data_IF_150590371855
#
_entry.id   IF_150590371855
#
_cell.length_a   1.000
_cell.length_b   1.000
_cell.length_c   1.000
_cell.angle_alpha   90.00
_cell.angle_beta   90.00
_cell.angle_gamma   90.00
#
_symmetry.space_group_name_H-M   'P 1'
#
loop_
_entity.id
_entity.type
_entity.pdbx_description
1 polymer ?
#
# COMPACT_ATOMS: atom_id res chain seq x y z
N UNK A 1 11.76 92.58 34.82
CA UNK A 1 11.27 91.51 35.10
C UNK A 1 11.47 90.44 34.30
N UNK A 2 12.88 89.35 33.85
CA UNK A 2 12.55 88.87 32.31
C UNK A 2 13.23 87.38 33.35
N UNK A 3 12.05 86.40 32.69
CA UNK A 3 11.77 85.10 33.16
C UNK A 3 12.49 84.49 31.96
N UNK A 4 13.72 83.65 31.99
CA UNK A 4 14.42 82.86 30.90
C UNK A 4 14.30 81.65 31.08
N UNK A 5 13.76 80.91 30.22
CA UNK A 5 13.47 79.21 30.31
C UNK A 5 14.66 78.78 29.85
N UNK A 6 15.29 77.64 30.64
CA UNK A 6 16.38 76.80 30.20
C UNK A 6 15.66 75.63 29.21
N UNK A 7 16.52 75.64 28.21
CA UNK A 7 16.48 74.60 26.69
C UNK A 7 16.76 73.07 27.35
N UNK A 8 15.53 72.67 27.15
CA UNK A 8 15.65 70.96 27.30
C UNK A 8 16.65 70.09 26.44
N UNK A 9 17.74 69.37 26.77
CA UNK A 9 18.35 68.78 25.88
C UNK A 9 17.51 67.47 25.08
N UNK A 10 17.13 67.23 24.40
CA UNK A 10 16.51 65.59 23.97
C UNK A 10 17.87 64.93 23.57
N UNK A 11 17.88 64.10 24.45
CA UNK A 11 19.08 62.66 23.58
C UNK A 11 18.27 61.61 23.25
N UNK A 12 17.88 62.05 21.77
CA UNK A 12 18.14 60.55 20.62
C UNK A 12 18.69 59.60 20.88
N UNK A 13 18.01 58.42 22.03
CA UNK A 13 18.35 57.56 21.54
C UNK A 13 18.16 56.45 20.63
N UNK A 14 19.04 56.05 19.85
CA UNK A 14 18.99 55.23 18.31
C UNK A 14 18.60 53.96 19.15
N UNK A 15 17.24 53.30 18.79
CA UNK A 15 17.43 51.88 19.16
C UNK A 15 17.80 50.60 17.99
N UNK A 16 19.08 50.52 18.24
CA UNK A 16 19.42 49.53 17.42
C UNK A 16 18.69 47.69 17.56
N UNK A 17 17.47 48.10 16.31
CA UNK A 17 17.08 46.80 16.48
C UNK A 17 17.73 45.84 15.76
N UNK A 18 18.24 44.42 16.07
CA UNK A 18 19.23 43.88 16.23
C UNK A 18 18.11 42.59 15.51
N UNK A 19 17.33 42.48 14.34
CA UNK A 19 16.36 41.12 13.85
C UNK A 19 17.49 39.74 13.83
N UNK A 20 17.33 39.32 14.72
CA UNK A 20 17.91 37.84 14.55
C UNK A 20 17.08 37.37 13.50
N UNK A 21 17.67 37.05 12.53
CA UNK A 21 16.84 36.49 11.06
C UNK A 21 17.36 34.80 11.81
N UNK A 22 15.77 34.19 12.61
CA UNK A 22 15.93 32.90 12.71
C UNK A 22 15.95 32.52 11.28
N UNK A 23 16.95 31.02 11.63
CA UNK A 23 16.94 29.96 10.39
C UNK A 23 15.66 29.61 9.97
N UNK A 24 15.22 30.20 8.78
CA UNK A 24 14.15 29.00 7.80
C UNK A 24 14.61 28.02 8.57
N UNK A 25 14.06 26.77 9.17
CA UNK A 25 13.95 25.37 8.71
C UNK A 25 13.43 25.58 7.72
N UNK A 26 14.42 25.02 6.64
CA UNK A 26 14.12 24.35 5.29
C UNK A 26 13.83 23.45 5.85
N UNK A 27 12.12 23.12 5.66
CA UNK A 27 11.43 21.73 5.68
C UNK A 27 12.39 20.90 4.16
N UNK A 28 13.16 19.82 5.00
CA UNK A 28 13.70 18.58 3.51
C UNK A 28 12.02 18.42 2.86
N UNK A 29 12.65 18.59 1.51
CA UNK A 29 11.50 18.40 0.51
C UNK A 29 10.84 16.95 0.88
N UNK A 30 9.80 16.94 1.17
CA UNK A 30 8.87 15.72 0.93
C UNK A 30 9.38 14.63 -0.13
N UNK A 31 10.08 13.85 0.78
CA UNK A 31 10.74 12.51 -0.25
C UNK A 31 9.68 12.28 -0.77
N UNK A 32 9.18 12.48 -2.13
CA UNK A 32 8.34 11.84 -2.61
C UNK A 32 8.39 10.25 -2.61
N UNK A 33 7.35 9.19 -2.50
CA UNK A 33 7.40 7.96 -2.68
C UNK A 33 7.31 7.09 -4.06
N UNK A 34 8.02 8.15 -4.90
CA UNK A 34 8.02 7.80 -6.34
C UNK A 34 9.22 7.40 -6.80
N UNK A 35 9.83 6.37 -6.69
CA UNK A 35 11.28 5.85 -7.80
C UNK A 35 10.86 5.40 -9.10
N UNK A 36 11.43 6.27 -10.25
CA UNK A 36 11.04 6.20 -11.53
C UNK A 36 11.91 4.68 -12.03
N UNK A 37 12.75 3.91 -11.57
CA UNK A 37 13.10 2.77 -11.88
C UNK A 37 12.40 1.58 -11.31
N UNK A 38 11.28 1.85 -10.44
CA UNK A 38 10.64 1.01 -9.65
C UNK A 38 9.60 0.84 -10.63
N UNK A 39 8.91 1.71 -11.02
CA UNK A 39 7.85 2.03 -11.82
C UNK A 39 7.70 0.85 -13.01
N UNK A 40 8.54 0.92 -13.64
CA UNK A 40 9.02 -0.21 -14.96
C UNK A 40 8.83 -1.85 -14.31
N UNK A 41 9.06 -1.96 -13.10
CA UNK A 41 9.59 -2.75 -12.34
C UNK A 41 7.80 -3.51 -12.14
N UNK A 42 7.21 -2.15 -11.37
CA UNK A 42 5.70 -2.59 -10.98
C UNK A 42 4.88 -2.61 -11.74
N UNK A 43 4.93 -2.21 -13.19
CA UNK A 43 4.38 -2.20 -14.46
C UNK A 43 4.54 -3.40 -14.94
N UNK A 44 5.78 -3.95 -14.90
CA UNK A 44 5.68 -5.53 -15.17
C UNK A 44 5.16 -6.44 -14.29
N UNK A 45 5.39 -6.67 -13.33
CA UNK A 45 4.07 -7.15 -12.07
C UNK A 45 2.72 -7.37 -12.58
N UNK A 46 2.13 -6.39 -12.78
CA UNK A 46 0.60 -6.17 -13.30
C UNK A 46 0.54 -6.31 -15.11
N UNK A 47 1.68 -6.78 -15.39
CA UNK A 47 1.63 -7.31 -16.99
C UNK A 47 1.72 -9.19 -16.79
N UNK A 48 1.55 -9.30 -15.53
CA UNK A 48 2.18 -10.87 -14.78
C UNK A 48 3.46 -11.58 -15.40
N UNK A 49 4.61 -10.34 -15.36
CA UNK A 49 6.02 -10.68 -15.84
C UNK A 49 6.61 -10.29 -14.75
N UNK A 50 6.61 -11.29 -13.26
CA UNK A 50 7.33 -11.06 -12.39
C UNK A 50 8.82 -11.21 -12.13
N UNK A 51 9.27 -12.26 -13.35
CA UNK A 51 10.54 -12.80 -13.30
C UNK A 51 11.62 -10.98 -14.15
N UNK A 52 11.09 -10.79 -14.92
CA UNK A 52 11.07 -9.78 -15.78
C UNK A 52 11.04 -8.23 -14.46
N UNK A 53 10.23 -8.01 -13.75
CA UNK A 53 10.12 -6.88 -12.76
C UNK A 53 11.11 -7.15 -11.74
N UNK A 54 11.91 -8.38 -11.49
CA UNK A 54 12.30 -8.77 -10.43
C UNK A 54 13.77 -8.37 -10.93
N UNK A 55 14.47 -8.39 -12.29
CA UNK A 55 15.60 -7.98 -12.50
C UNK A 55 15.43 -6.32 -12.63
N UNK A 56 14.37 -5.79 -12.60
CA UNK A 56 14.39 -4.00 -12.83
C UNK A 56 14.43 -3.69 -11.34
N UNK A 57 13.71 -4.41 -10.41
CA UNK A 57 13.97 -4.47 -9.00
C UNK A 57 15.19 -4.77 -8.13
N UNK A 58 16.03 -5.59 -8.58
CA UNK A 58 17.36 -5.85 -8.34
C UNK A 58 18.56 -5.18 -8.90
N UNK A 59 18.22 -4.40 -9.79
CA UNK A 59 19.42 -3.07 -10.51
C UNK A 59 19.26 -2.04 -9.45
N UNK A 60 17.72 -1.96 -9.34
CA UNK A 60 17.73 -0.70 -8.16
C UNK A 60 18.19 -0.72 -6.92
N UNK A 61 17.77 -2.19 -6.21
CA UNK A 61 18.72 -2.45 -5.46
C UNK A 61 19.64 -2.37 -5.11
N UNK A 62 20.67 -3.19 -6.14
CA UNK A 62 22.08 -2.91 -6.29
C UNK A 62 22.47 -2.06 -6.10
N UNK A 63 21.88 -0.64 -6.94
CA UNK A 63 22.48 0.69 -6.90
C UNK A 63 21.80 1.83 -5.55
N UNK A 64 20.79 1.14 -4.83
CA UNK A 64 20.26 1.58 -3.38
C UNK A 64 20.42 1.08 -2.52
N UNK A 65 21.50 -0.23 -1.58
CA UNK A 65 21.48 -1.01 -0.97
C UNK A 65 20.33 -0.77 0.43
N UNK A 66 20.77 0.00 0.95
CA UNK A 66 20.28 0.91 1.92
C UNK A 66 18.35 1.13 1.59
N UNK A 67 18.01 0.76 0.48
CA UNK A 67 16.61 1.21 0.44
C UNK A 67 15.92 -0.03 0.57
N UNK A 68 14.63 0.28 1.72
CA UNK A 68 13.80 -0.14 1.81
C UNK A 68 12.99 -1.11 0.81
N UNK A 69 12.41 0.10 0.01
CA UNK A 69 11.86 -0.32 -0.94
C UNK A 69 12.28 -1.03 -2.47
N UNK A 70 13.12 -1.14 -2.33
CA UNK A 70 14.18 -2.06 -3.26
C UNK A 70 13.81 -3.57 -2.88
N UNK A 71 14.33 -3.71 -1.89
CA UNK A 71 14.16 -5.38 -1.16
C UNK A 71 12.51 -5.61 -1.53
N UNK A 72 11.64 -4.43 -0.66
CA UNK A 72 10.02 -4.88 -0.74
C UNK A 72 9.86 -4.79 -2.05
N UNK A 73 10.04 -4.08 -3.29
CA UNK A 73 9.70 -4.51 -4.30
C UNK A 73 10.19 -5.99 -5.11
N UNK A 74 11.39 -6.41 -4.85
CA UNK A 74 12.15 -7.81 -4.99
C UNK A 74 10.96 -8.81 -4.25
N UNK A 75 10.53 -8.34 -3.07
CA UNK A 75 10.32 -9.64 -2.98
C UNK A 75 8.61 -9.72 -3.24
N UNK A 76 8.06 -8.21 -3.26
CA UNK A 76 6.98 -8.08 -4.12
C UNK A 76 6.64 -9.29 -5.70
N UNK A 77 7.46 -9.20 -6.10
CA UNK A 77 7.75 -10.18 -7.47
C UNK A 77 7.80 -11.74 -7.71
N UNK A 78 8.47 -12.19 -5.97
CA UNK A 78 8.52 -13.30 -5.48
C UNK A 78 6.78 -14.11 -5.11
N UNK A 79 6.33 -12.94 -4.94
CA UNK A 79 5.04 -13.61 -4.14
C UNK A 79 3.88 -13.33 -5.43
N UNK A 80 4.21 -12.35 -6.51
CA UNK A 80 3.16 -12.44 -7.77
C UNK A 80 3.43 -13.88 -8.31
N UNK A 81 4.68 -14.02 -8.41
CA UNK A 81 5.19 -15.51 -9.35
C UNK A 81 4.90 -16.65 -8.28
N UNK A 82 4.43 -16.79 -7.28
CA UNK A 82 4.32 -17.65 -6.19
C UNK A 82 2.46 -17.72 -6.02
N UNK A 83 1.49 -16.74 -6.60
CA UNK A 83 0.09 -16.57 -6.97
C UNK A 83 -0.26 -17.14 -7.91
N UNK A 84 1.09 -17.19 -9.01
CA UNK A 84 0.37 -17.01 -10.73
C UNK A 84 0.48 -18.29 -10.63
N UNK A 85 1.22 -19.13 -10.14
CA UNK A 85 1.60 -20.52 -10.07
C UNK A 85 0.37 -21.46 -9.35
N UNK A 86 0.16 -20.63 -8.47
CA UNK A 86 -1.23 -21.25 -7.54
C UNK A 86 -2.49 -21.05 -8.33
N UNK A 87 -2.89 -20.20 -9.22
CA UNK A 87 -3.73 -19.96 -9.58
C UNK A 87 -4.71 -19.16 -8.70
N UNK A 88 -4.25 -18.32 -7.95
CA UNK A 88 -4.70 -17.85 -6.76
C UNK A 88 -5.22 -16.20 -7.25
N UNK A 89 -4.65 -16.04 -8.44
CA UNK A 89 -5.53 -14.52 -8.55
C UNK A 89 -6.76 -14.57 -9.73
N UNK A 90 -7.88 -15.38 -9.86
CA UNK A 90 -8.54 -15.02 -10.58
C UNK A 90 -10.00 -14.88 -9.77
N UNK A 91 -10.92 -14.27 -10.64
CA UNK A 91 -12.08 -13.93 -10.00
C UNK A 91 -12.87 -15.18 -8.91
N UNK A 92 -12.41 -15.97 -9.54
CA UNK A 92 -13.36 -17.40 -9.28
C UNK A 92 -12.52 -17.36 -7.77
N UNK A 93 -11.08 -17.88 -7.58
CA UNK A 93 -10.39 -17.63 -6.30
C UNK A 93 -11.05 -16.62 -4.98
N UNK A 94 -11.65 -15.45 -5.42
CA UNK A 94 -11.89 -14.87 -4.33
C UNK A 94 -12.95 -14.73 -4.96
N UNK A 95 -14.12 -14.95 -5.40
CA UNK A 95 -15.75 -15.04 -4.72
C UNK A 95 -15.84 -16.80 -4.33
N UNK A 96 -15.31 -17.75 -4.74
CA UNK A 96 -15.90 -18.95 -4.00
C UNK A 96 -15.04 -19.08 -2.77
N UNK A 97 -15.75 -19.12 -1.55
CA UNK A 97 -15.61 -18.77 -0.33
C UNK A 97 -15.08 -19.99 -0.03
N UNK A 98 -14.92 -21.14 -0.58
CA UNK A 98 -14.78 -22.48 -0.49
C UNK A 98 -12.60 -22.67 -0.79
N UNK A 99 -12.78 -21.87 -1.80
CA UNK A 99 -11.56 -22.08 -2.52
C UNK A 99 -10.60 -20.61 -1.52
N UNK A 100 -11.53 -19.83 -1.43
CA UNK A 100 -10.89 -18.53 -0.49
C UNK A 100 -10.34 -18.63 0.77
N UNK A 101 -11.92 -19.32 1.48
CA UNK A 101 -11.48 -19.17 3.06
C UNK A 101 -11.05 -20.35 3.69
N UNK A 102 -11.38 -21.67 2.73
CA UNK A 102 -11.41 -23.43 2.59
C UNK A 102 -9.62 -23.56 2.69
N UNK A 103 -9.15 -24.77 3.36
CA UNK A 103 -8.17 -25.51 3.91
C UNK A 103 -7.69 -26.34 2.48
N UNK A 104 -8.22 -26.06 1.17
CA UNK A 104 -7.21 -26.37 0.09
C UNK A 104 -6.20 -26.18 -0.19
N UNK A 105 -5.70 -27.87 0.29
CA UNK A 105 -3.95 -27.47 -0.17
C UNK A 105 -3.39 -26.99 -1.25
N UNK A 106 -2.71 -26.30 -1.43
CA UNK A 106 -1.63 -25.59 -2.08
C UNK A 106 -0.52 -25.86 -2.02
N UNK A 107 0.46 -26.32 -3.06
CA UNK A 107 1.61 -26.72 -2.96
C UNK A 107 2.81 -25.52 -3.21
N UNK A 108 3.02 -24.71 -2.32
CA UNK A 108 3.81 -23.24 -3.12
C UNK A 108 5.84 -23.77 -3.11
N UNK A 109 5.92 -23.28 -3.96
CA UNK A 109 7.35 -23.48 -4.26
C UNK A 109 8.10 -23.25 -3.02
N UNK A 110 9.21 -24.17 -2.33
CA UNK A 110 9.89 -23.61 -1.41
C UNK A 110 11.19 -22.84 -1.79
N UNK A 111 11.89 -22.73 -3.17
CA UNK A 111 12.25 -21.90 -3.68
C UNK A 111 12.05 -20.68 -3.67
N UNK A 112 10.55 -20.13 -4.14
CA UNK A 112 9.98 -18.65 -4.16
C UNK A 112 9.59 -18.28 -2.74
N UNK A 113 9.58 -19.24 -1.89
CA UNK A 113 8.98 -18.94 -0.43
C UNK A 113 10.13 -18.52 0.10
N UNK A 114 11.15 -19.47 0.18
CA UNK A 114 12.18 -18.76 0.71
C UNK A 114 12.87 -17.64 0.30
N UNK A 115 12.95 -17.32 -0.58
CA UNK A 115 13.32 -16.29 -1.25
C UNK A 115 12.35 -15.29 -1.13
N UNK A 116 11.10 -14.88 -1.20
CA UNK A 116 10.01 -13.98 -0.72
C UNK A 116 10.25 -13.60 0.77
N UNK A 117 10.35 -14.50 1.84
CA UNK A 117 10.57 -13.79 2.96
C UNK A 117 12.18 -13.48 3.36
N UNK A 118 13.15 -14.06 2.41
CA UNK A 118 14.16 -13.67 2.71
C UNK A 118 14.61 -11.86 2.03
N UNK A 119 13.61 -11.73 1.07
CA UNK A 119 13.80 -10.60 0.18
C UNK A 119 12.73 -9.66 1.57
N UNK A 120 11.98 -9.60 1.59
CA UNK A 120 10.58 -9.13 2.97
C UNK A 120 11.40 -8.90 4.31
N UNK A 121 12.16 -9.59 4.89
CA UNK A 121 12.49 -9.27 6.16
C UNK A 121 13.55 -8.75 5.90
N UNK A 122 14.88 -8.70 4.66
CA UNK A 122 15.37 -7.69 4.41
C UNK A 122 15.25 -6.11 4.00
N UNK A 123 13.90 -5.78 3.49
CA UNK A 123 12.94 -4.63 3.23
C UNK A 123 12.29 -4.09 5.11
N UNK A 124 12.17 -5.15 5.73
CA UNK A 124 11.54 -4.57 7.34
C UNK A 124 12.71 -4.80 7.94
N UNK A 125 14.09 -5.12 8.15
CA UNK A 125 14.91 -4.87 8.60
C UNK A 125 15.89 -3.64 8.47
N UNK A 126 15.92 -3.04 7.32
CA UNK A 126 16.53 -1.53 6.66
C UNK A 126 15.49 -0.64 7.00
N UNK A 127 13.81 -1.42 6.89
CA UNK A 127 13.01 0.37 7.16
C UNK A 127 13.05 -0.10 8.61
N UNK A 128 13.05 -1.01 9.55
CA UNK A 128 12.80 -0.40 10.71
C UNK A 128 14.17 0.19 11.43
N UNK A 129 15.49 0.42 10.52
CA UNK A 129 16.78 0.87 10.88
C UNK A 129 16.48 2.29 10.49
N UNK A 130 15.97 2.40 9.82
CA UNK A 130 15.51 3.31 8.74
C UNK A 130 14.41 4.73 9.89
N UNK A 131 13.33 4.06 10.23
CA UNK A 131 12.48 4.26 11.56
C UNK A 131 12.80 4.45 13.00
N UNK A 132 14.40 4.08 13.00
CA UNK A 132 15.19 4.33 14.21
C UNK A 132 15.74 5.58 14.64
N UNK A 133 15.96 6.09 13.44
CA UNK A 133 17.15 7.68 12.95
C UNK A 133 15.72 8.70 12.45
N UNK A 134 14.85 7.80 11.67
CA UNK A 134 14.02 9.18 11.11
C UNK A 134 12.93 8.49 10.96
N UNK A 135 11.92 8.58 12.40
CA UNK A 135 10.91 7.96 12.23
C UNK A 135 9.59 8.50 11.62
N UNK A 136 9.81 9.34 11.00
CA UNK A 136 8.80 9.82 9.85
C UNK A 136 9.31 9.80 8.26
N UNK A 137 10.28 8.56 8.33
CA UNK A 137 10.36 8.50 6.62
C UNK A 137 9.52 7.67 6.29
N UNK A 138 9.19 8.34 4.98
CA UNK A 138 7.52 8.23 4.39
C UNK A 138 8.49 6.46 3.06
N UNK A 139 9.70 6.39 2.94
CA UNK A 139 10.09 5.09 2.02
C UNK A 139 9.99 4.05 3.08
N UNK A 140 10.24 4.40 4.48
CA UNK A 140 10.28 3.29 4.97
C UNK A 140 9.14 2.93 5.84
N UNK A 141 8.34 3.55 6.04
CA UNK A 141 6.98 3.70 6.23
C UNK A 141 6.07 2.67 5.37
N UNK A 142 6.36 3.55 3.95
CA UNK A 142 5.99 2.32 2.84
C UNK A 142 6.30 0.75 2.72
N UNK A 143 7.05 0.71 2.79
CA UNK A 143 8.05 -0.51 2.97
C UNK A 143 7.32 -1.32 3.91
N UNK A 144 7.74 -1.00 5.35
CA UNK A 144 6.81 -1.62 6.37
C UNK A 144 5.67 -2.02 6.11
N UNK A 145 4.41 -0.75 5.31
CA UNK A 145 3.12 -1.04 5.20
C UNK A 145 3.33 -2.14 3.92
N UNK A 146 4.06 -2.21 3.24
CA UNK A 146 3.94 -2.94 2.15
C UNK A 146 4.36 -4.88 2.40
N UNK A 147 5.45 -4.18 2.65
CA UNK A 147 6.05 -5.52 3.30
C UNK A 147 5.18 -6.73 4.23
N UNK A 148 4.12 -6.10 5.10
CA UNK A 148 3.53 -6.56 6.67
C UNK A 148 2.28 -6.98 5.69
N UNK A 149 1.75 -6.39 4.63
CA UNK A 149 0.89 -6.54 3.62
C UNK A 149 1.13 -8.07 3.34
N UNK A 150 2.01 -7.78 2.27
CA UNK A 150 2.75 -9.16 1.40
C UNK A 150 2.46 -10.31 2.51
N UNK A 151 3.27 -10.28 3.48
CA UNK A 151 3.17 -11.35 4.39
C UNK A 151 1.50 -11.95 4.78
N UNK A 152 0.77 -11.08 5.10
CA UNK A 152 -0.65 -11.32 5.42
C UNK A 152 -1.55 -11.84 4.43
N UNK A 153 -0.41 -11.84 2.81
CA UNK A 153 -1.19 -12.32 1.90
C UNK A 153 -1.01 -13.92 1.63
N UNK A 154 0.77 -13.73 1.70
CA UNK A 154 1.12 -15.01 1.64
C UNK A 154 0.83 -15.53 2.99
N UNK A 155 0.30 -15.42 4.36
CA UNK A 155 -0.37 -16.44 5.15
C UNK A 155 -2.00 -16.73 5.29
N UNK A 156 -2.54 -15.75 4.21
CA UNK A 156 -4.17 -15.81 4.30
C UNK A 156 -4.15 -16.66 2.63
N UNK A 157 -4.00 -16.30 1.45
CA UNK A 157 -3.87 -16.84 0.11
C UNK A 157 -3.02 -18.36 -0.11
N UNK A 158 -2.26 -18.07 0.62
CA UNK A 158 -1.21 -19.85 0.02
C UNK A 158 -0.87 -21.02 1.49
N UNK A 159 -0.80 -19.99 2.78
CA UNK A 159 -0.69 -21.22 3.64
C UNK A 159 -1.53 -21.30 4.43
N UNK A 160 -3.09 -20.99 4.14
CA UNK A 160 -4.88 -20.42 4.92
C UNK A 160 -4.82 -20.63 5.88
N UNK A 161 -3.67 -19.34 6.56
CA UNK A 161 -3.51 -18.82 7.61
C UNK A 161 -3.91 -17.83 8.58
N UNK A 162 -5.10 -17.48 8.55
CA UNK A 162 -6.25 -16.91 8.36
C UNK A 162 -6.09 -15.59 9.62
N UNK A 163 -5.87 -16.61 10.35
CA UNK A 163 -5.60 -15.61 12.15
C UNK A 163 -4.19 -14.74 12.29
N UNK A 164 -2.93 -15.62 11.74
CA UNK A 164 -2.02 -15.07 11.44
C UNK A 164 -1.97 -14.09 10.39
N UNK A 165 -2.35 -14.05 9.21
CA UNK A 165 -2.46 -12.73 8.25
C UNK A 165 -3.62 -11.49 8.74
N UNK A 166 -4.25 -11.85 9.91
CA UNK A 166 -5.11 -10.60 10.81
C UNK A 166 -4.26 -9.82 11.65
N UNK A 167 -2.99 -10.24 12.15
CA UNK A 167 -1.76 -9.53 13.14
C UNK A 167 -1.22 -8.88 12.41
N UNK A 168 -0.86 -9.52 11.36
CA UNK A 168 0.22 -8.82 10.07
C UNK A 168 -0.53 -7.68 9.79
N UNK A 169 -1.76 -7.57 9.10
CA UNK A 169 -2.93 -6.69 8.81
C UNK A 169 -3.06 -5.28 9.72
N UNK A 170 -3.14 -5.94 10.86
CA UNK A 170 -2.63 -4.80 12.06
C UNK A 170 -1.57 -4.00 12.62
N UNK A 171 -0.46 -4.83 12.03
CA UNK A 171 0.97 -3.89 11.62
C UNK A 171 0.98 -3.35 11.13
N UNK A 172 0.35 -3.72 9.50
CA UNK A 172 0.23 -3.23 8.34
C UNK A 172 -0.15 -1.80 8.63
N UNK A 173 -1.15 -1.46 9.56
CA UNK A 173 -2.21 -0.65 9.32
C UNK A 173 -1.51 0.26 10.21
N UNK A 174 -0.82 0.21 11.05
CA UNK A 174 0.08 1.14 11.85
C UNK A 174 0.99 2.03 11.18
N UNK A 175 1.54 1.41 10.69
CA UNK A 175 2.64 1.91 9.11
C UNK A 175 2.05 2.60 8.27
N UNK A 176 0.54 1.92 8.17
CA UNK A 176 0.21 2.79 6.97
C UNK A 176 -0.44 4.06 7.26
N UNK A 177 -1.02 4.39 8.66
CA UNK A 177 -1.54 5.37 9.56
C UNK A 177 -0.36 6.82 9.77
N UNK A 178 1.08 6.00 10.28
CA UNK A 178 2.47 6.74 10.52
C UNK A 178 2.65 7.57 8.76
N UNK A 179 2.53 6.59 7.88
CA UNK A 179 2.81 7.47 6.49
C UNK A 179 1.58 8.22 6.68
N UNK A 180 0.55 7.95 6.45
CA UNK A 180 -0.37 9.13 6.12
C UNK A 180 -0.24 10.45 6.74
N UNK A 181 -0.04 9.99 8.13
CA UNK A 181 0.98 11.59 8.78
C UNK A 181 2.20 12.07 8.57
N UNK A 182 3.11 11.00 7.83
CA UNK A 182 4.52 11.80 7.34
C UNK A 182 4.07 12.37 6.23
N UNK A 183 3.16 11.60 4.54
CA UNK A 183 3.46 11.77 3.92
C UNK A 183 1.85 11.58 3.87
N UNK A 184 0.52 12.60 3.85
CA UNK A 184 -0.54 13.02 3.50
C UNK A 184 -1.21 12.56 2.01
N UNK A 185 -0.53 12.71 0.78
CA UNK A 185 -0.52 12.58 -0.04
C UNK A 185 -0.83 10.84 -0.47
N UNK A 186 -0.03 10.09 0.06
CA UNK A 186 0.71 8.60 0.11
C UNK A 186 -0.65 7.52 -0.21
N UNK A 187 -1.30 7.70 -1.11
CA UNK A 187 -2.60 6.96 -1.22
C UNK A 187 -3.18 5.95 -1.68
N UNK A 188 -1.63 5.02 -1.79
CA UNK A 188 -1.15 4.14 -1.67
C UNK A 188 -1.41 3.63 -0.31
N UNK A 189 -1.25 3.81 0.95
CA UNK A 189 -1.29 3.24 2.41
C UNK A 189 -2.79 2.96 2.78
N UNK A 190 -3.51 3.70 1.87
CA UNK A 190 -5.19 3.50 1.60
C UNK A 190 -5.51 2.26 1.47
N UNK A 191 -4.62 1.11 0.69
CA UNK A 191 -5.05 0.08 0.34
C UNK A 191 -5.05 -0.85 1.19
N UNK A 192 -4.24 -0.73 2.11
CA UNK A 192 -4.38 -2.44 3.06
C UNK A 192 -5.45 -1.86 4.40
N UNK A 193 -5.40 -0.61 4.35
CA UNK A 193 -7.28 -0.14 5.16
C UNK A 193 -7.79 -0.13 4.59
N UNK A 194 -7.90 0.23 3.30
CA UNK A 194 -9.44 -0.29 2.41
C UNK A 194 -9.48 -1.75 2.67
N UNK A 195 -8.78 -2.64 2.22
CA UNK A 195 -9.05 -4.26 2.45
C UNK A 195 -9.96 -4.58 3.55
N UNK A 196 -9.17 -3.95 4.95
CA UNK A 196 -8.95 -4.47 6.04
C UNK A 196 -10.26 -4.12 6.75
N UNK A 197 -10.93 -2.82 6.48
CA UNK A 197 -12.37 -2.63 6.47
C UNK A 197 -13.43 -3.45 6.05
N UNK A 198 -12.98 -3.42 4.13
CA UNK A 198 -14.06 -3.94 3.79
C UNK A 198 -14.76 -5.61 4.01
N UNK A 199 -13.28 -6.40 4.45
CA UNK A 199 -13.07 -7.84 4.53
C UNK A 199 -13.77 -7.81 5.86
N UNK A 200 -13.49 -7.26 6.99
CA UNK A 200 -13.79 -7.11 8.56
C UNK A 200 -15.35 -6.80 8.18
N UNK A 201 -15.65 -5.19 7.58
CA UNK A 201 -16.83 -5.16 7.28
C UNK A 201 -18.14 -5.85 6.76
N UNK A 202 -17.25 -6.98 5.64
CA UNK A 202 -18.22 -7.98 4.94
C UNK A 202 -18.64 -9.05 5.59
N UNK A 203 -18.17 -9.38 7.11
CA UNK A 203 -18.60 -10.77 7.46
C UNK A 203 -20.21 -10.85 8.46
N UNK A 204 -20.56 -11.59 8.32
CA UNK A 204 -21.59 -11.88 8.68
C UNK A 204 -21.55 -11.60 10.34
N UNK A 205 -22.85 -11.15 10.89
CA UNK A 205 -22.93 -10.01 12.29
C UNK A 205 -22.41 -10.55 13.52
N UNK A 206 -22.63 -12.53 13.80
CA UNK A 206 -22.10 -12.98 14.71
C UNK A 206 -20.57 -12.94 14.79
N UNK A 207 -19.88 -13.40 13.70
CA UNK A 207 -18.26 -12.97 13.44
C UNK A 207 -17.65 -11.80 13.86
N UNK A 208 -18.08 -10.45 13.29
CA UNK A 208 -18.15 -9.11 13.73
C UNK A 208 -18.22 -8.97 15.18
N UNK A 209 -18.74 -9.80 15.68
CA UNK A 209 -19.33 -9.42 17.04
C UNK A 209 -17.86 -10.05 18.08
N UNK A 210 -18.04 -11.45 17.47
CA UNK A 210 -16.97 -11.94 18.67
C UNK A 210 -15.54 -10.96 17.71
N UNK A 211 -15.22 -10.74 16.45
CA UNK A 211 -13.90 -9.82 16.56
C UNK A 211 -13.65 -8.38 17.22
N UNK A 212 -15.12 -8.47 17.71
CA UNK A 212 -15.15 -6.94 18.22
C UNK A 212 -14.73 -6.50 19.34
N UNK A 213 -15.24 -7.98 20.13
CA UNK A 213 -14.40 -8.53 21.77
C UNK A 213 -12.31 -8.44 21.44
N UNK A 214 -11.89 -8.57 20.33
CA UNK A 214 -11.18 -8.66 20.18
C UNK A 214 -10.46 -7.70 19.83
N UNK A 215 -11.16 -6.24 19.51
CA UNK A 215 -10.77 -4.88 19.39
C UNK A 215 -10.72 -5.01 18.33
N UNK A 216 -11.31 -5.76 17.21
CA UNK A 216 -11.18 -5.62 15.40
C UNK A 216 -12.84 -5.21 14.91
N UNK A 217 -12.26 -3.55 14.54
CA UNK A 217 -13.57 -3.04 13.84
C UNK A 217 -13.56 -3.45 12.35
N UNK A 218 -14.33 -3.16 11.61
CA UNK A 218 -14.29 -2.52 9.77
C UNK A 218 -15.49 -2.36 9.58
N UNK A 219 -15.66 -1.42 8.30
CA UNK A 219 -17.03 -1.05 8.03
C UNK A 219 -16.27 -0.87 6.22
N UNK A 220 -17.90 -1.68 5.93
CA UNK A 220 -17.27 -1.76 4.44
C UNK A 220 -17.04 -1.09 3.51
N UNK A 221 -17.75 0.02 4.06
CA UNK A 221 -18.58 1.65 3.45
C UNK A 221 -16.85 2.26 3.71
N UNK A 222 -16.31 2.54 4.54
CA UNK A 222 -15.04 3.25 4.15
C UNK A 222 -14.53 2.23 3.79
N UNK A 223 -14.10 1.12 3.97
CA UNK A 223 -13.17 0.17 3.40
C UNK A 223 -13.20 0.61 1.78
N UNK A 224 -14.45 0.57 1.20
CA UNK A 224 -14.81 0.85 -0.39
C UNK A 224 -13.86 2.28 -0.83
N UNK A 225 -14.57 3.16 -0.04
CA UNK A 225 -14.23 4.71 0.21
C UNK A 225 -12.10 4.56 0.23
N UNK A 226 -11.85 4.34 1.21
CA UNK A 226 -10.06 3.79 1.09
C UNK A 226 -9.93 3.24 -0.33
N UNK A 227 -10.36 2.33 -0.94
CA UNK A 227 -9.92 1.20 -1.65
C UNK A 227 -10.32 2.51 -3.22
N UNK A 228 -11.32 3.43 -3.41
CA UNK A 228 -11.04 4.37 -4.36
C UNK A 228 -10.41 5.37 -4.09
N UNK A 229 -10.22 5.62 -2.59
CA UNK A 229 -8.75 6.78 -3.10
C UNK A 229 -7.19 6.77 -3.49
N UNK A 230 -7.07 5.23 -2.77
CA UNK A 230 -5.84 3.97 -3.30
C UNK A 230 -5.75 4.11 -4.91
N UNK A 231 -7.18 3.33 -5.26
CA UNK A 231 -7.19 3.54 -7.05
C UNK A 231 -7.19 4.62 -7.81
N UNK A 232 -7.50 5.87 -7.29
CA UNK A 232 -7.37 7.01 -8.14
C UNK A 232 -6.27 8.29 -7.93
N UNK A 233 -5.26 8.06 -6.66
CA UNK A 233 -4.11 8.77 -6.18
C UNK A 233 -3.21 7.53 -5.74
N UNK A 234 -3.48 6.41 -5.80
CA UNK A 234 -2.00 5.16 -5.52
C UNK A 234 -1.18 5.21 -6.55
N UNK A 235 0.34 5.13 -6.50
CA UNK A 235 1.37 5.38 -7.49
C UNK A 235 1.72 3.34 -7.62
N UNK A 236 1.88 2.76 -6.35
CA UNK A 236 2.53 1.58 -6.84
C UNK A 236 1.36 0.42 -7.01
N UNK A 237 0.65 0.79 -5.92
CA UNK A 237 -0.81 -0.26 -5.48
C UNK A 237 -1.91 0.27 -6.06
N UNK A 238 -1.69 1.51 -7.15
CA UNK A 238 -3.15 1.92 -7.54
C UNK A 238 -4.31 0.55 -8.51
N UNK A 239 -3.35 -0.14 -9.73
CA UNK A 239 -3.92 -0.81 -10.19
C UNK A 239 -4.29 -2.10 -9.69
N UNK A 240 -3.18 -2.57 -8.09
CA UNK A 240 -4.48 -3.56 -7.41
C UNK A 240 -5.66 -2.81 -6.35
N UNK A 241 -5.78 -1.90 -6.26
CA UNK A 241 -6.54 -1.40 -5.71
C UNK A 241 -8.19 -1.03 -6.72
N UNK A 242 -7.61 -1.15 -7.72
CA UNK A 242 -8.70 -1.61 -9.34
C UNK A 242 -9.39 -2.74 -9.10
N UNK A 243 -8.45 -3.24 -9.11
CA UNK A 243 -8.87 -4.92 -8.71
C UNK A 243 -9.77 -5.21 -7.59
N UNK A 244 -9.61 -5.06 -6.58
CA UNK A 244 -10.01 -5.23 -5.44
C UNK A 244 -11.27 -4.43 -5.57
N UNK A 245 -11.69 -3.42 -6.14
CA UNK A 245 -12.98 -2.74 -6.31
C UNK A 245 -13.52 -3.73 -6.97
N UNK A 246 -12.71 -4.21 -8.25
CA UNK A 246 -13.65 -4.72 -8.98
C UNK A 246 -14.33 -6.43 -8.93
N UNK A 247 -13.38 -7.03 -7.83
CA UNK A 247 -13.44 -8.00 -7.16
C UNK A 247 -14.80 -7.77 -6.09
N UNK A 248 -14.70 -6.56 -5.17
CA UNK A 248 -15.63 -6.26 -4.16
C UNK A 248 -17.20 -5.79 -4.73
N UNK A 249 -16.83 -5.32 -6.27
CA UNK A 249 -18.20 -4.67 -6.92
C UNK A 249 -18.95 -6.01 -7.67
N UNK A 250 -18.18 -7.74 -7.76
CA UNK A 250 -18.80 -8.41 -8.18
C UNK A 250 -19.23 -9.50 -6.81
N UNK A 251 -18.58 -9.11 -5.84
CA UNK A 251 -19.40 -9.89 -4.27
C UNK A 251 -20.54 -9.36 -4.19
N UNK A 252 -20.88 -8.10 -4.65
CA UNK A 252 -21.99 -7.21 -4.46
C UNK A 252 -23.34 -7.21 -5.37
N UNK A 253 -22.53 -7.72 -6.38
CA UNK A 253 -23.40 -8.21 -7.31
C UNK A 253 -23.57 -7.13 -8.55
N UNK A 254 -22.22 -6.37 -8.76
CA UNK A 254 -22.33 -4.89 -9.33
C UNK A 254 -21.53 -4.99 -10.23
N UNK A 255 -21.94 -5.93 -11.38
CA UNK A 255 -21.03 -6.37 -12.80
C UNK A 255 -20.54 -5.14 -13.27
N UNK A 256 -21.41 -4.17 -13.44
CA UNK A 256 -20.98 -2.74 -14.22
C UNK A 256 -20.26 -1.82 -13.54
N UNK A 257 -19.60 -2.30 -12.45
CA UNK A 257 -18.88 -1.52 -11.49
C UNK A 257 -17.29 -2.20 -12.22
N UNK A 258 -17.41 -3.61 -12.02
CA UNK A 258 -16.48 -4.25 -12.22
C UNK A 258 -15.77 -4.38 -13.20
N UNK A 259 -16.62 -3.80 -14.37
CA UNK A 259 -16.40 -3.48 -15.59
C UNK A 259 -15.99 -2.24 -16.02
N UNK A 260 -16.23 -1.47 -15.00
CA UNK A 260 -15.84 -0.55 -15.58
C UNK A 260 -14.43 -0.53 -15.07
N UNK A 261 -13.83 -0.99 -14.13
CA UNK A 261 -12.47 -1.27 -13.35
C UNK A 261 -11.51 -2.00 -14.24
N UNK A 262 -11.87 -3.25 -14.89
CA UNK A 262 -11.45 -4.06 -15.83
C UNK A 262 -10.80 -3.86 -16.91
N UNK A 263 -12.21 -2.51 -17.78
CA UNK A 263 -11.58 -1.76 -18.79
C UNK A 263 -10.22 -1.01 -18.85
N UNK A 264 -10.61 -0.24 -17.64
CA UNK A 264 -9.37 0.72 -17.64
C UNK A 264 -8.19 -0.20 -17.02
N UNK A 265 -7.67 -1.35 -16.14
CA UNK A 265 -6.89 -2.25 -16.18
C UNK A 265 -6.12 -2.73 -17.66
N UNK A 266 -7.46 -3.35 -18.24
CA UNK A 266 -7.07 -4.00 -19.62
C UNK A 266 -6.15 -2.73 -20.82
N UNK A 267 -6.71 -1.76 -20.59
CA UNK A 267 -5.96 -0.37 -21.39
C UNK A 267 -5.04 -0.29 -20.94
N UNK A 268 -4.53 -0.35 -19.40
CA UNK A 268 -3.20 -0.20 -18.99
C UNK A 268 -2.37 -1.07 -19.10
N UNK A 269 -2.64 -2.37 -18.93
CA UNK A 269 -1.82 -3.50 -19.11
C UNK A 269 -2.10 -4.57 -20.20
N UNK A 270 -2.19 -3.99 -21.27
CA UNK A 270 -2.35 -4.83 -22.43
C UNK A 270 -2.27 -6.42 -22.36
N UNK A 271 -0.86 -6.70 -22.06
CA UNK A 271 -0.21 -7.67 -22.27
C UNK A 271 -0.92 -8.65 -21.11
N UNK A 272 -1.48 -8.47 -20.09
CA UNK A 272 -2.48 -8.95 -19.16
C UNK A 272 -3.22 -10.14 -19.50
N UNK A 273 -2.81 -10.93 -19.76
CA UNK A 273 -4.24 -11.86 -20.58
C UNK A 273 -5.23 -12.23 -19.35
N UNK A 274 -5.37 -12.44 -18.10
CA UNK A 274 -6.02 -12.52 -17.12
C UNK A 274 -7.13 -11.08 -16.75
N UNK A 275 -6.40 -10.02 -17.10
CA UNK A 275 -7.55 -8.78 -16.91
C UNK A 275 -8.66 -8.83 -18.18
N UNK A 276 -7.85 -9.30 -19.40
CA UNK A 276 -9.08 -9.49 -20.50
C UNK A 276 -10.00 -10.52 -20.42
N UNK A 277 -9.52 -12.17 -19.75
CA UNK A 277 -10.39 -12.91 -19.51
C UNK A 277 -11.31 -12.53 -18.76
N UNK A 278 -11.13 -12.16 -17.65
CA UNK A 278 -12.14 -11.71 -16.34
C UNK A 278 -12.80 -10.52 -17.08
N UNK A 279 -12.63 -9.54 -17.61
CA UNK A 279 -13.53 -8.41 -18.72
C UNK A 279 -14.38 -9.38 -19.47
N UNK A 280 -13.68 -10.47 -19.95
CA UNK A 280 -14.84 -11.31 -21.21
C UNK A 280 -15.83 -11.92 -20.12
N UNK A 281 -15.71 -12.53 -19.35
CA UNK A 281 -16.40 -13.17 -18.44
C UNK A 281 -17.63 -12.25 -18.03
N UNK A 282 -17.55 -10.32 -18.26
CA UNK A 282 -18.19 -9.90 -17.92
C UNK A 282 -18.93 -10.00 -18.60
N UNK A 283 -18.93 -10.39 -20.16
CA UNK A 283 -19.74 -10.16 -21.10
C UNK A 283 -20.54 -10.81 -22.19
N UNK A 284 -20.52 -11.63 -21.45
CA UNK A 284 -21.25 -13.48 -21.26
C UNK A 284 -22.54 -13.41 -20.63
N UNK A 285 -24.09 -12.91 -21.06
CA UNK A 285 -24.97 -13.03 -20.56
C UNK A 285 -25.06 -14.26 -19.45
N UNK A 286 -25.89 -13.73 -18.49
CA UNK A 286 -25.70 -14.97 -17.20
C UNK A 286 -27.13 -16.01 -18.00
N UNK A 287 -26.38 -16.90 -18.39
CA UNK A 287 -27.57 -18.04 -18.69
C UNK A 287 -28.38 -18.01 -17.72
N UNK A 288 -29.72 -17.97 -18.48
CA UNK A 288 -31.26 -17.93 -17.70
C UNK A 288 -31.48 -19.47 -17.01
#
# INVERSE_FOLDING_TARGET
MICRRPRGIVKVLTFLAITAALPASGQAPIETLHVPELDAGFHLLYELKPGEARKQFEIWHESNPEDPLGSASVAASYLFEECIQQGVLTSKFFLDNKLFLGKIPLHPDPTLRAAFFAADKQAQDLAQQRLRTHPGDANALFAMTLSLGMEADYASLIDKHQLDSLKMVREADKYAQRLLVAAPDAADAYLGLGVANYIIGSLPGIKKFFLGFAGIHGDKRVGLQQLAIAAAGGHYLRPFAKILLALAALREKKPELARTQLKELVAEFPENTLFASELAKLNVPAAK
#
